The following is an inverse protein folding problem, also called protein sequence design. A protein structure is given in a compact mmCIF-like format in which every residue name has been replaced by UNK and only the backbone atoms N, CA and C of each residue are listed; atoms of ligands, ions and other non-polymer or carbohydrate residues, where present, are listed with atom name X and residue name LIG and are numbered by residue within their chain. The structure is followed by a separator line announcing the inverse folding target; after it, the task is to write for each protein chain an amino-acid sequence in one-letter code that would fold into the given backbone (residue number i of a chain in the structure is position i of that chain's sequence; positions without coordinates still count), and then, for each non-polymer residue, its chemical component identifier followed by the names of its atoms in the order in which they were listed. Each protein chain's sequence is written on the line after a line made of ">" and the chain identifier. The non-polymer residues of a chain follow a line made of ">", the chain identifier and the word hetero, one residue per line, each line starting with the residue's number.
data_IF_122369818774
#
_entry.id   IF_122369818774
#
_cell.length_a   1.000
_cell.length_b   1.000
_cell.length_c   1.000
_cell.angle_alpha   90.00
_cell.angle_beta   90.00
_cell.angle_gamma   90.00
#
_symmetry.space_group_name_H-M   'P 1'
#
loop_
_entity.id
_entity.type
_entity.pdbx_description
1 polymer ?
#
# COMPACT_ATOMS: atom_id res chain seq x y z
N UNK A 1 16.25 14.15 -28.86
CA UNK A 1 15.08 14.67 -28.56
C UNK A 1 14.78 13.70 -27.12
N UNK A 2 14.42 15.07 -26.30
CA UNK A 2 14.63 15.29 -25.06
C UNK A 2 13.85 13.75 -24.30
N UNK A 3 14.07 13.24 -22.94
CA UNK A 3 13.44 12.48 -22.51
C UNK A 3 12.58 13.01 -21.68
N UNK A 4 11.03 12.26 -21.33
CA UNK A 4 9.51 12.74 -21.03
C UNK A 4 9.96 11.93 -19.17
N UNK A 5 10.03 12.73 -18.09
CA UNK A 5 9.87 12.27 -17.19
C UNK A 5 8.47 12.58 -16.24
N UNK A 6 7.87 11.54 -16.81
CA UNK A 6 6.89 11.84 -16.39
C UNK A 6 6.56 11.06 -14.78
N UNK A 7 6.62 11.74 -13.85
CA UNK A 7 6.55 11.86 -12.41
C UNK A 7 5.25 10.94 -11.68
N UNK A 8 5.31 9.65 -11.86
CA UNK A 8 4.62 8.86 -11.39
C UNK A 8 4.74 7.61 -10.47
N UNK A 9 5.46 7.63 -9.67
CA UNK A 9 6.68 6.99 -8.84
C UNK A 9 5.90 6.40 -7.82
N UNK A 10 4.87 4.88 -8.56
CA UNK A 10 4.76 4.47 -7.18
C UNK A 10 6.27 3.78 -7.08
N UNK A 11 6.99 3.70 -5.93
CA UNK A 11 8.01 3.34 -5.22
C UNK A 11 7.40 2.92 -4.08
N UNK A 12 6.50 2.07 -4.02
CA UNK A 12 6.80 1.26 -2.81
C UNK A 12 7.92 0.42 -2.20
N UNK A 13 8.67 1.22 -1.62
CA UNK A 13 9.71 0.32 -0.91
C UNK A 13 9.72 0.44 0.19
N UNK A 14 9.20 -1.49 0.49
CA UNK A 14 8.82 -1.89 1.96
C UNK A 14 10.72 -2.06 2.47
N UNK A 15 11.39 -1.17 2.80
CA UNK A 15 12.33 -1.71 3.28
C UNK A 15 13.29 -0.39 4.42
N UNK A 16 13.26 0.63 4.89
CA UNK A 16 14.00 0.70 5.99
C UNK A 16 12.56 1.90 6.71
N UNK A 17 12.88 1.40 8.03
CA UNK A 17 11.65 2.11 8.95
C UNK A 17 12.24 3.31 9.40
N UNK A 18 13.40 4.20 9.02
CA UNK A 18 13.58 5.29 9.23
C UNK A 18 12.55 6.45 8.20
N UNK A 19 11.75 5.85 7.48
CA UNK A 19 11.04 7.45 6.48
C UNK A 19 9.75 7.19 6.90
N UNK A 20 9.37 6.62 7.74
CA UNK A 20 8.33 6.59 8.88
C UNK A 20 8.21 8.18 9.40
N UNK A 21 9.49 8.82 9.80
CA UNK A 21 9.49 10.23 10.05
C UNK A 21 9.07 11.14 9.23
N UNK A 22 9.44 10.88 7.68
CA UNK A 22 9.36 12.14 6.69
C UNK A 22 8.01 12.28 6.52
N UNK A 23 7.27 11.02 6.53
CA UNK A 23 5.70 11.17 6.05
C UNK A 23 5.44 12.41 7.38
N UNK A 24 5.57 11.66 8.64
CA UNK A 24 4.75 12.95 9.83
C UNK A 24 5.24 14.31 9.77
N UNK A 25 6.01 14.74 9.22
CA UNK A 25 7.02 16.00 8.80
C UNK A 25 6.27 16.53 7.55
N UNK A 26 5.50 15.80 7.11
CA UNK A 26 4.55 16.27 5.35
C UNK A 26 3.38 15.89 6.11
N UNK A 27 2.74 17.28 6.79
CA UNK A 27 1.37 17.21 6.57
C UNK A 27 0.72 17.20 5.89
N UNK A 28 0.49 15.69 5.38
CA UNK A 28 -0.25 15.51 4.29
C UNK A 28 -1.62 15.07 4.79
N UNK A 29 -2.39 16.01 5.42
CA UNK A 29 -3.56 16.33 6.20
C UNK A 29 -5.01 15.04 5.99
N UNK A 30 -4.89 14.27 5.23
CA UNK A 30 -5.70 13.37 5.01
C UNK A 30 -5.09 12.15 4.51
N UNK A 31 -3.86 11.28 4.67
CA UNK A 31 -3.28 10.15 4.34
C UNK A 31 -3.05 9.20 5.51
N UNK A 32 -4.31 8.38 5.43
CA UNK A 32 -4.09 7.11 6.75
C UNK A 32 -2.86 6.79 6.49
N UNK A 33 -2.15 6.26 7.40
CA UNK A 33 -0.89 5.22 7.88
C UNK A 33 -1.55 4.02 8.38
N UNK A 34 -1.42 2.87 7.80
CA UNK A 34 -1.95 1.69 8.63
C UNK A 34 -0.95 1.03 8.63
N UNK A 35 -0.47 -0.20 9.65
CA UNK A 35 0.41 -1.02 9.79
C UNK A 35 0.11 -2.34 9.33
N UNK A 36 1.39 -3.38 8.77
CA UNK A 36 1.20 -4.48 7.96
C UNK A 36 0.30 -5.63 8.74
N UNK A 37 0.42 -5.54 10.10
CA UNK A 37 -0.61 -6.17 10.76
C UNK A 37 -2.48 -6.07 10.89
N UNK A 38 -2.35 -5.09 10.22
CA UNK A 38 -3.91 -4.04 10.08
C UNK A 38 -4.55 -4.48 8.63
N UNK A 39 -3.69 -4.28 7.70
CA UNK A 39 -3.33 -5.02 6.81
C UNK A 39 -3.93 -6.42 6.36
N UNK A 40 -3.30 -7.10 7.22
CA UNK A 40 -3.28 -8.39 7.30
C UNK A 40 -4.29 -9.05 7.93
N UNK A 41 -4.99 -8.27 8.69
CA UNK A 41 -6.37 -8.74 9.75
C UNK A 41 -7.60 -8.33 8.68
N UNK A 42 -7.52 -7.09 8.01
CA UNK A 42 -8.56 -6.80 7.47
C UNK A 42 -8.62 -7.46 5.88
N UNK A 43 -7.57 -8.19 5.65
CA UNK A 43 -7.26 -9.43 4.48
C UNK A 43 -7.63 -10.62 4.48
N UNK A 44 -7.54 -11.22 5.92
CA UNK A 44 -7.88 -12.39 7.02
C UNK A 44 -6.28 -12.87 6.06
N UNK A 45 -5.36 -12.56 6.33
CA UNK A 45 -3.77 -12.91 6.29
C UNK A 45 -3.52 -12.82 4.68
N UNK A 46 -4.10 -12.22 4.10
CA UNK A 46 -3.82 -12.41 2.31
C UNK A 46 -4.50 -13.47 2.00
N UNK A 47 -5.87 -14.04 2.42
CA UNK A 47 -6.56 -15.05 1.81
C UNK A 47 -6.88 -15.70 0.72
N UNK A 48 -6.82 -16.53 -0.25
CA UNK A 48 -7.24 -16.26 -1.59
C UNK A 48 -8.70 -16.18 -1.77
N UNK A 49 -9.80 -16.53 -0.35
CA UNK A 49 -10.98 -16.02 -0.18
C UNK A 49 -11.39 -15.04 -0.70
N UNK A 50 -10.13 -13.86 -0.36
CA UNK A 50 -10.66 -12.36 -0.27
C UNK A 50 -9.59 -11.84 -1.88
N UNK A 51 -8.82 -12.51 -2.34
CA UNK A 51 -8.65 -11.88 -3.86
C UNK A 51 -9.79 -11.74 -4.50
N UNK A 52 -9.55 -10.32 -4.92
CA UNK A 52 -10.45 -9.93 -6.22
C UNK A 52 -10.19 -10.77 -7.81
N UNK A 53 -8.51 -10.33 -7.66
CA UNK A 53 -7.73 -11.05 -8.84
C UNK A 53 -6.07 -10.58 -8.92
N UNK A 54 -5.43 -11.20 -9.77
CA UNK A 54 -4.24 -10.89 -10.14
C UNK A 54 -3.79 -9.88 -11.51
N UNK A 55 -2.85 -9.34 -11.50
CA UNK A 55 -2.74 -8.66 -12.87
C UNK A 55 -1.65 -7.90 -12.92
N UNK A 56 -1.29 -6.68 -13.64
CA UNK A 56 -0.19 -5.96 -13.86
C UNK A 56 -0.03 -4.77 -12.94
N UNK A 57 -0.28 -4.64 -12.18
CA UNK A 57 -0.87 -4.24 -10.33
C UNK A 57 -0.74 -4.99 -8.88
N UNK A 58 -0.20 -6.55 -9.49
CA UNK A 58 -0.48 -7.47 -8.77
C UNK A 58 -1.28 -7.56 -8.04
N UNK A 59 -1.16 -8.53 -6.82
CA UNK A 59 -2.53 -9.17 -6.30
C UNK A 59 -3.63 -7.77 -5.91
N UNK A 60 -5.18 -8.37 -6.00
CA UNK A 60 -6.14 -7.12 -5.53
C UNK A 60 -6.97 -8.08 -4.43
N UNK A 61 -7.19 -7.71 -3.09
CA UNK A 61 -8.00 -8.24 -2.32
C UNK A 61 -8.50 -7.56 -1.78
N UNK A 62 -9.86 -7.58 -0.93
CA UNK A 62 -11.34 -7.39 -0.36
C UNK A 62 -11.25 -7.27 0.83
N UNK A 63 -11.44 -6.52 1.92
CA UNK A 63 -12.01 -6.36 2.80
C UNK A 63 -12.88 -7.66 3.43
N UNK A 64 -12.33 -8.20 4.46
CA UNK A 64 -13.05 -9.97 4.93
C UNK A 64 -13.91 -9.06 5.84
N UNK A 65 -15.02 -8.77 5.99
CA UNK A 65 -16.27 -8.33 6.74
C UNK A 65 -16.02 -9.30 8.38
N UNK A 66 -15.19 -8.40 9.44
CA UNK A 66 -15.16 -8.43 10.33
C UNK A 66 -16.39 -8.77 11.22
N UNK A 67 -16.99 -10.23 11.18
CA UNK A 67 -17.84 -10.25 11.94
C UNK A 67 -17.57 -11.10 13.59
#
# INVERSE_FOLDING_TARGET
>A
VSRRDNNNSFRLSFGDSSNLQEFNRTNSSNVLLFDLSSIAAATDNFSIANRLGEGGFGSVYKVANLL
#
